data_IF_187406773336
#
_entry.id   IF_187406773336
#
_cell.length_a   1.000
_cell.length_b   1.000
_cell.length_c   1.000
_cell.angle_alpha   90.00
_cell.angle_beta   90.00
_cell.angle_gamma   90.00
#
_symmetry.space_group_name_H-M   'P 1'
#
loop_
_entity.id
_entity.type
_entity.pdbx_description
1 polymer ?
#
# COMPACT_ATOMS: atom_id res chain seq x y z
N UNK A 1 -6.37 -52.21 -18.50
CA UNK A 1 -6.52 -52.27 -17.07
C UNK A 1 -5.17 -51.92 -16.43
N UNK A 2 -5.23 -50.72 -15.56
CA UNK A 2 -3.85 -49.97 -14.87
C UNK A 2 -3.28 -50.94 -14.10
N UNK A 3 -2.21 -51.54 -14.60
CA UNK A 3 -1.02 -52.53 -14.26
C UNK A 3 -0.93 -51.71 -12.72
N UNK A 4 -0.85 -52.37 -11.72
CA UNK A 4 0.09 -52.27 -10.22
C UNK A 4 1.04 -51.44 -10.27
N UNK A 5 1.95 -51.72 -11.35
CA UNK A 5 3.18 -50.45 -11.42
C UNK A 5 3.17 -49.28 -11.78
N UNK A 6 2.24 -49.23 -12.59
CA UNK A 6 1.67 -47.73 -12.78
C UNK A 6 1.17 -47.33 -12.20
N UNK A 7 0.31 -47.59 -11.57
CA UNK A 7 -0.06 -47.20 -9.67
C UNK A 7 0.77 -47.12 -8.69
N UNK A 8 2.03 -47.96 -8.44
CA UNK A 8 3.14 -47.41 -7.86
C UNK A 8 4.12 -46.38 -8.50
N UNK A 9 4.10 -46.13 -9.19
CA UNK A 9 4.70 -45.17 -10.38
C UNK A 9 4.22 -43.78 -10.03
N UNK A 10 3.16 -43.74 -10.09
CA UNK A 10 1.82 -42.73 -10.07
C UNK A 10 1.86 -42.44 -8.61
N UNK A 11 1.70 -43.45 -7.69
CA UNK A 11 1.89 -42.38 -6.47
C UNK A 11 3.00 -42.19 -5.80
N UNK A 12 4.36 -42.54 -6.49
CA UNK A 12 5.79 -42.38 -5.61
C UNK A 12 5.94 -41.27 -6.51
N UNK A 13 5.44 -40.70 -7.75
CA UNK A 13 5.69 -39.29 -8.36
C UNK A 13 4.71 -38.41 -7.82
N UNK A 14 3.55 -38.42 -7.00
CA UNK A 14 2.50 -37.75 -6.71
C UNK A 14 3.59 -37.21 -4.93
N UNK A 15 4.26 -38.53 -4.38
CA UNK A 15 4.99 -38.63 -2.88
C UNK A 15 6.37 -37.06 -3.58
N UNK A 16 6.59 -37.57 -4.42
CA UNK A 16 8.25 -36.84 -5.00
C UNK A 16 7.86 -35.49 -5.20
N UNK A 17 6.79 -34.76 -5.98
CA UNK A 17 6.38 -33.57 -6.31
C UNK A 17 6.11 -32.75 -4.87
N UNK A 18 4.97 -33.54 -3.70
CA UNK A 18 4.71 -32.79 -2.32
C UNK A 18 5.96 -32.88 -1.39
N UNK A 19 6.53 -33.71 -1.42
CA UNK A 19 8.16 -33.49 -0.71
C UNK A 19 8.97 -32.14 -1.41
N UNK A 20 8.96 -32.16 -3.05
CA UNK A 20 9.56 -30.92 -3.53
C UNK A 20 8.91 -30.10 -3.09
N UNK A 21 7.45 -29.47 -3.22
CA UNK A 21 6.83 -28.21 -2.39
C UNK A 21 7.01 -27.73 -1.11
N UNK A 22 7.22 -28.91 -0.43
CA UNK A 22 7.15 -28.96 0.98
C UNK A 22 9.09 -28.17 1.39
N UNK A 23 9.75 -28.99 0.77
CA UNK A 23 10.78 -28.37 0.96
C UNK A 23 11.21 -26.83 0.11
N UNK A 24 10.51 -26.92 -0.99
CA UNK A 24 11.01 -25.16 -1.61
C UNK A 24 9.92 -24.31 -0.87
N UNK A 25 8.85 -24.38 -0.15
CA UNK A 25 7.63 -23.95 0.46
C UNK A 25 8.82 -23.42 1.72
N UNK A 26 9.17 -24.42 2.40
CA UNK A 26 9.94 -24.42 3.77
C UNK A 26 11.22 -23.40 3.89
N UNK A 27 11.42 -23.31 2.61
CA UNK A 27 12.76 -22.43 2.42
C UNK A 27 12.37 -21.67 2.54
N UNK A 28 11.39 -21.07 1.98
CA UNK A 28 11.29 -19.45 1.22
C UNK A 28 10.84 -18.68 2.55
N UNK A 29 11.28 -17.22 2.47
CA UNK A 29 10.57 -16.18 3.09
C UNK A 29 9.42 -16.28 3.29
N UNK A 30 8.21 -15.35 4.31
CA UNK A 30 7.39 -15.24 4.64
C UNK A 30 6.24 -14.44 3.44
N UNK A 31 7.54 -13.46 2.65
CA UNK A 31 7.19 -12.63 1.53
C UNK A 31 7.07 -13.70 0.37
N UNK A 32 7.94 -14.59 0.40
CA UNK A 32 8.24 -14.87 -0.73
C UNK A 32 7.38 -15.97 -1.10
N UNK A 33 6.89 -16.74 0.15
CA UNK A 33 5.80 -17.68 0.31
C UNK A 33 4.60 -16.92 -0.15
N UNK A 34 3.82 -16.13 0.50
CA UNK A 34 3.12 -15.61 0.04
C UNK A 34 2.94 -15.25 -1.36
N UNK A 35 3.67 -14.67 -2.30
CA UNK A 35 4.40 -14.26 -3.49
C UNK A 35 3.65 -15.34 -4.37
N UNK A 36 4.29 -16.84 -4.00
CA UNK A 36 4.24 -17.77 -4.59
C UNK A 36 2.68 -18.28 -4.65
N UNK A 37 1.96 -18.45 -3.13
CA UNK A 37 1.38 -19.20 -2.95
C UNK A 37 -0.43 -18.01 -3.78
N UNK A 38 0.02 -16.56 -4.29
CA UNK A 38 -0.93 -15.88 -4.82
C UNK A 38 -1.20 -16.06 -6.05
N UNK A 39 0.08 -16.37 -6.92
CA UNK A 39 0.52 -17.30 -8.24
C UNK A 39 -0.02 -18.09 -8.69
N UNK A 40 0.15 -19.29 -7.76
CA UNK A 40 -0.61 -20.39 -7.58
C UNK A 40 -1.99 -20.34 -7.92
N UNK A 41 -2.60 -19.73 -6.79
CA UNK A 41 -3.91 -19.28 -6.77
C UNK A 41 -4.61 -18.71 -8.15
N UNK A 42 -3.91 -17.87 -8.97
CA UNK A 42 -4.33 -17.23 -9.73
C UNK A 42 -4.29 -18.28 -11.19
N UNK A 43 -3.26 -19.18 -11.12
CA UNK A 43 -3.11 -19.93 -12.04
C UNK A 43 -3.82 -21.16 -12.19
N UNK A 44 -4.27 -21.84 -11.18
CA UNK A 44 -5.36 -22.54 -10.85
C UNK A 44 -6.31 -22.43 -10.49
N UNK A 45 -7.18 -21.22 -10.87
CA UNK A 45 -8.38 -21.05 -10.43
C UNK A 45 -8.37 -19.35 -10.91
N UNK A 46 -7.64 -18.94 -11.57
CA UNK A 46 -7.85 -17.56 -12.93
C UNK A 46 -8.26 -17.97 -14.15
N UNK A 47 -9.43 -18.65 -13.96
CA UNK A 47 -9.82 -18.34 -15.18
C UNK A 47 -10.38 -17.34 -16.05
N UNK A 48 -8.90 -16.70 -17.09
CA UNK A 48 -8.98 -15.40 -18.17
C UNK A 48 -9.49 -14.25 -17.53
N UNK A 49 -9.14 -14.09 -16.74
CA UNK A 49 -8.83 -12.51 -16.36
C UNK A 49 -7.78 -12.01 -15.75
N UNK A 50 -6.36 -11.28 -16.39
CA UNK A 50 -5.81 -10.45 -15.40
C UNK A 50 -6.32 -9.54 -15.27
N UNK A 51 -7.25 -9.54 -14.02
CA UNK A 51 -7.79 -8.56 -13.44
C UNK A 51 -6.53 -7.47 -13.03
N UNK A 52 -6.13 -6.87 -13.57
CA UNK A 52 -4.77 -5.63 -12.90
C UNK A 52 -5.71 -4.81 -12.69
N UNK A 53 -6.26 -4.95 -11.30
CA UNK A 53 -6.70 -4.19 -10.07
C UNK A 53 -5.89 -2.95 -10.30
N UNK A 54 -5.28 -2.26 -10.82
CA UNK A 54 -4.87 -1.11 -10.49
C UNK A 54 -6.11 -0.07 -10.05
N UNK A 55 -5.88 -0.72 -8.58
CA UNK A 55 -6.96 0.31 -7.60
C UNK A 55 -5.85 1.43 -8.09
N UNK A 56 -6.89 2.64 -8.10
CA UNK A 56 -6.08 4.08 -8.02
C UNK A 56 -6.00 4.11 -6.38
N UNK A 57 -3.94 3.65 -6.51
CA UNK A 57 -3.85 3.55 -5.41
C UNK A 57 -3.39 5.42 -4.76
N UNK A 58 -4.12 6.39 -4.19
CA UNK A 58 -3.65 7.56 -3.75
C UNK A 58 -3.39 6.70 -2.53
N UNK A 59 -1.97 7.28 -2.66
CA UNK A 59 -0.65 7.34 -1.17
C UNK A 59 -1.37 8.28 -0.41
N UNK A 60 -0.76 8.15 0.87
CA UNK A 60 -1.18 9.33 1.51
C UNK A 60 -0.46 10.62 1.53
N UNK A 61 0.67 10.33 0.76
CA UNK A 61 1.49 11.59 0.25
C UNK A 61 0.83 12.33 -0.98
N UNK A 62 -0.40 12.10 -1.72
CA UNK A 62 -0.69 12.15 -2.39
C UNK A 62 -2.21 12.60 -2.07
N UNK A 63 -2.59 12.69 -1.18
CA UNK A 63 -3.68 13.00 -0.36
C UNK A 63 -3.51 14.39 0.18
N UNK A 64 -2.37 14.32 0.95
CA UNK A 64 -1.64 15.38 1.74
C UNK A 64 -1.31 16.31 0.65
N UNK A 65 -0.94 16.37 -0.53
CA UNK A 65 -0.40 17.29 -1.46
C UNK A 65 -1.82 17.97 -2.11
N UNK A 66 -3.22 16.97 -2.58
CA UNK A 66 -4.28 17.23 -2.91
C UNK A 66 -5.44 18.33 -1.62
N UNK A 67 -5.09 17.85 -0.50
CA UNK A 67 -5.94 18.74 0.48
C UNK A 67 -5.26 19.86 0.99
N UNK A 68 -3.65 20.12 1.19
CA UNK A 68 -3.12 20.57 1.62
C UNK A 68 -3.41 22.48 1.24
N UNK A 69 -3.66 23.47 2.44
CA UNK A 69 -3.97 24.30 2.52
C UNK A 69 -3.29 25.58 3.52
N UNK A 70 -2.46 26.43 2.85
CA UNK A 70 -2.07 27.30 4.19
C UNK A 70 -2.46 27.90 5.22
N UNK A 71 -3.57 28.30 5.19
CA UNK A 71 -4.42 28.82 5.69
C UNK A 71 -6.21 27.64 5.49
N UNK A 72 -6.19 27.77 6.39
CA UNK A 72 -7.20 26.63 6.33
C UNK A 72 -8.53 27.08 7.28
N UNK A 73 -9.64 27.47 6.90
CA UNK A 73 -11.07 27.96 7.87
C UNK A 73 -12.03 26.93 8.65
N UNK A 74 -13.06 27.30 8.88
CA UNK A 74 -14.04 26.13 10.01
C UNK A 74 -14.31 24.86 8.73
N UNK A 75 -15.00 26.30 7.54
CA UNK A 75 -15.62 25.31 6.50
C UNK A 75 -14.90 24.18 5.70
N UNK A 76 -13.37 24.39 5.87
CA UNK A 76 -13.12 23.48 5.24
C UNK A 76 -13.13 22.01 6.08
N UNK A 77 -12.83 21.99 7.56
CA UNK A 77 -13.16 21.21 8.37
C UNK A 77 -14.56 20.33 8.66
N UNK A 78 -15.63 20.98 7.25
CA UNK A 78 -17.03 20.23 7.59
C UNK A 78 -16.84 18.79 6.49
N UNK A 79 -15.76 18.74 5.90
CA UNK A 79 -16.02 17.16 5.15
C UNK A 79 -15.49 16.55 5.92
N UNK A 80 -16.13 15.28 6.32
CA UNK A 80 -16.07 13.98 7.32
C UNK A 80 -14.91 12.69 6.39
N UNK A 81 -14.44 12.97 5.21
CA UNK A 81 -13.63 12.25 4.22
C UNK A 81 -12.11 11.71 5.14
N UNK A 82 -12.00 10.25 5.38
CA UNK A 82 -10.99 10.25 5.92
C UNK A 82 -9.31 11.25 5.25
N UNK A 83 -9.73 11.13 3.88
CA UNK A 83 -8.34 12.09 3.25
C UNK A 83 -8.63 13.61 4.31
N UNK A 84 -9.37 13.92 4.42
CA UNK A 84 -8.95 15.66 5.15
C UNK A 84 -9.59 15.24 6.88
N UNK A 85 -9.35 14.20 7.01
CA UNK A 85 -9.06 14.10 8.60
C UNK A 85 -7.14 13.90 8.33
N UNK A 86 -6.59 12.95 7.78
CA UNK A 86 -5.16 13.08 7.65
C UNK A 86 -4.75 14.47 7.52
N UNK A 87 -4.76 15.27 6.29
CA UNK A 87 -4.60 16.64 5.99
C UNK A 87 -4.79 17.28 6.96
N UNK A 88 -5.52 17.03 8.12
CA UNK A 88 -5.86 18.56 9.47
C UNK A 88 -4.94 17.93 11.08
N UNK A 89 -4.90 16.93 10.79
CA UNK A 89 -3.82 16.13 11.45
C UNK A 89 -2.37 16.65 11.63
N UNK A 90 -2.02 16.93 10.27
CA UNK A 90 -0.30 17.31 9.67
C UNK A 90 -0.87 18.76 10.17
N UNK A 91 -1.98 19.34 9.20
CA UNK A 91 -1.79 21.07 9.61
C UNK A 91 -1.69 21.45 11.25
N UNK A 92 -2.46 20.15 11.88
CA UNK A 92 -2.01 20.70 13.58
C UNK A 92 -1.13 20.94 13.99
N UNK A 93 -0.15 19.41 13.48
CA UNK A 93 1.15 19.28 13.49
C UNK A 93 2.23 20.43 12.85
N UNK A 94 1.98 20.92 11.92
CA UNK A 94 2.88 21.83 11.47
C UNK A 94 2.45 23.16 12.86
N UNK A 95 4.05 23.08 13.19
CA UNK A 95 4.28 24.14 14.22
C UNK A 95 3.91 25.77 12.94
N UNK A 96 2.60 26.41 13.98
CA UNK A 96 1.92 27.56 13.86
C UNK A 96 3.07 28.90 14.25
N UNK A 97 4.75 28.84 14.20
CA UNK A 97 5.08 29.91 14.55
C UNK A 97 5.39 30.96 13.40
N UNK A 98 3.79 32.00 13.54
CA UNK A 98 3.63 32.69 12.81
C UNK A 98 4.52 33.81 13.37
N UNK A 99 5.80 34.50 12.87
CA UNK A 99 6.04 35.74 13.46
C UNK A 99 5.20 36.85 12.28
N UNK A 100 4.32 37.96 13.07
CA UNK A 100 4.18 38.49 12.12
C UNK A 100 4.96 39.77 12.54
N UNK A 101 5.68 39.80 10.96
CA UNK A 101 6.63 41.12 11.30
C UNK A 101 5.59 42.25 10.66
N UNK A 102 5.97 43.40 11.47
CA UNK A 102 5.44 44.84 11.10
C UNK A 102 6.30 45.40 9.99
N UNK A 103 6.37 45.27 8.51
CA UNK A 103 7.07 45.80 7.76
C UNK A 103 6.52 47.11 7.34
N UNK A 104 5.89 48.26 8.52
CA UNK A 104 5.32 49.29 8.09
C UNK A 104 6.42 50.19 7.97
N UNK A 105 7.34 49.83 8.21
CA UNK A 105 8.53 50.93 8.36
C UNK A 105 10.01 50.32 7.84
N UNK A 106 9.46 49.23 6.93
CA UNK A 106 11.05 48.16 6.00
C UNK A 106 11.65 49.35 4.95
N UNK A 107 10.60 50.22 4.49
CA UNK A 107 11.12 51.43 3.81
C UNK A 107 11.73 52.85 3.93
N UNK A 108 11.81 52.65 5.61
CA UNK A 108 11.76 53.86 6.05
C UNK A 108 13.29 53.90 6.82
N UNK A 109 14.05 52.49 7.13
CA UNK A 109 14.95 52.37 7.77
C UNK A 109 15.34 52.80 9.36
N UNK A 110 14.17 52.61 9.93
CA UNK A 110 14.30 53.16 11.09
C UNK A 110 13.63 51.33 12.28
N UNK A 111 14.83 51.02 12.18
CA UNK A 111 14.84 49.75 13.01
C UNK A 111 14.81 50.72 14.80
N UNK A 112 13.32 49.78 15.25
CA UNK A 112 12.94 50.26 16.84
C UNK A 112 13.89 49.05 17.70
#
# INVERSE_FOLDING_TARGET
MTSFGSLRSAVFDKEERKQQYQSHIRGLNAFDRHKKFLKDYVDFYGTGRKIDIVLPSKTDQDTLREGYRFIRSEEDDMDRSWEQRLVKRYYDKLFKEYCIADMSQYKKGKHH
#
